data_IF_097947798184
#
_entry.id   IF_097947798184
#
_cell.length_a   1.000
_cell.length_b   1.000
_cell.length_c   1.000
_cell.angle_alpha   90.00
_cell.angle_beta   90.00
_cell.angle_gamma   90.00
#
_symmetry.space_group_name_H-M   'P 1'
#
loop_
_entity.id
_entity.type
_entity.pdbx_description
1 polymer ?
#
# COMPACT_ATOMS: atom_id res chain seq x y z
N UNK A 1 18.14 -7.82 -12.06
CA UNK A 1 17.26 -7.67 -10.95
C UNK A 1 16.05 -9.10 -10.92
N UNK A 2 15.75 -9.47 -10.16
CA UNK A 2 15.11 -10.54 -10.44
C UNK A 2 13.72 -10.14 -10.39
N UNK A 3 12.80 -10.14 -11.20
CA UNK A 3 11.37 -9.27 -10.97
C UNK A 3 10.44 -10.31 -10.50
N UNK A 4 10.45 -11.66 -10.52
CA UNK A 4 9.45 -12.71 -9.60
C UNK A 4 9.17 -12.67 -7.99
N UNK A 5 8.38 -12.66 -7.28
CA UNK A 5 7.96 -12.51 -5.86
C UNK A 5 8.18 -11.03 -5.57
N UNK A 6 8.34 -9.81 -6.36
CA UNK A 6 7.95 -8.58 -5.49
C UNK A 6 6.60 -8.00 -6.11
N UNK A 7 5.78 -8.71 -6.73
CA UNK A 7 4.49 -7.94 -7.36
C UNK A 7 4.83 -7.38 -8.16
N UNK A 8 3.93 -6.49 -8.94
CA UNK A 8 4.27 -5.38 -9.89
C UNK A 8 2.92 -4.84 -10.27
N UNK A 9 2.90 -3.51 -10.22
CA UNK A 9 1.27 -2.49 -10.04
C UNK A 9 1.66 -1.20 -11.35
N UNK A 10 1.00 -1.04 -12.05
CA UNK A 10 1.35 0.13 -12.25
C UNK A 10 0.41 1.13 -11.89
N UNK A 11 0.88 2.39 -11.54
CA UNK A 11 -0.20 3.48 -11.12
C UNK A 11 -1.12 3.70 -11.04
N UNK A 12 -2.12 2.90 -12.44
CA UNK A 12 -3.52 3.10 -12.14
C UNK A 12 -4.14 1.77 -11.48
N UNK A 13 -3.43 0.62 -11.64
CA UNK A 13 -3.79 -0.66 -10.29
C UNK A 13 -3.46 0.01 -9.01
N UNK A 14 -2.42 0.68 -8.76
CA UNK A 14 -2.06 0.84 -7.59
C UNK A 14 -3.07 1.86 -6.70
N UNK A 15 -3.63 2.98 -7.69
CA UNK A 15 -4.65 3.77 -7.34
C UNK A 15 -5.90 3.28 -7.48
N UNK A 16 -6.43 2.44 -8.01
CA UNK A 16 -7.80 1.39 -7.96
C UNK A 16 -7.34 0.70 -6.71
N UNK A 17 -6.39 0.33 -5.75
CA UNK A 17 -6.38 -1.30 -5.17
C UNK A 17 -6.30 0.05 -4.14
N UNK A 18 -5.67 1.18 -3.37
CA UNK A 18 -5.21 2.53 -2.64
C UNK A 18 -6.40 3.26 -2.47
N UNK A 19 -6.85 3.64 -3.92
CA UNK A 19 -7.64 4.60 -3.72
C UNK A 19 -6.70 6.14 -3.66
N UNK A 20 -5.44 6.10 -3.85
CA UNK A 20 -5.20 7.28 -3.64
C UNK A 20 -4.84 7.73 -5.30
N UNK A 21 -4.78 8.91 -5.53
CA UNK A 21 -5.22 9.56 -7.02
C UNK A 21 -3.77 9.19 -7.72
N UNK A 22 -3.29 8.85 -8.50
CA UNK A 22 -2.00 8.47 -9.39
C UNK A 22 -1.23 9.92 -9.70
N UNK A 23 -1.23 10.77 -9.75
CA UNK A 23 -1.09 12.11 -8.93
C UNK A 23 -0.30 11.95 -7.93
N UNK A 24 -0.90 11.48 -7.02
CA UNK A 24 -0.24 11.75 -5.94
C UNK A 24 0.69 10.51 -5.40
N UNK A 25 0.31 9.44 -6.19
CA UNK A 25 1.73 8.22 -6.14
C UNK A 25 2.65 8.45 -6.93
N UNK A 26 2.37 9.06 -8.17
CA UNK A 26 4.22 9.64 -8.73
C UNK A 26 4.47 10.74 -8.20
N UNK A 27 3.97 11.48 -7.51
CA UNK A 27 4.76 12.54 -6.58
C UNK A 27 5.32 11.64 -5.42
N UNK A 28 4.63 10.92 -4.68
CA UNK A 28 5.18 10.35 -3.82
C UNK A 28 6.73 9.42 -3.98
N UNK A 29 6.46 8.75 -5.44
CA UNK A 29 7.63 7.50 -5.71
C UNK A 29 8.30 8.00 -6.39
N UNK A 30 8.15 8.90 -7.72
CA UNK A 30 8.85 9.26 -8.49
C UNK A 30 9.65 10.77 -8.25
N UNK A 31 9.00 11.46 -7.04
CA UNK A 31 8.97 12.77 -7.03
C UNK A 31 8.42 13.51 -7.37
N UNK A 32 8.93 15.25 -8.18
CA UNK A 32 8.68 16.03 -8.24
C UNK A 32 9.33 17.36 -8.31
N UNK A 33 9.02 18.26 -9.54
CA UNK A 33 9.85 19.40 -9.24
C UNK A 33 8.64 20.46 -9.32
N UNK A 34 8.80 21.46 -8.61
CA UNK A 34 7.91 23.50 -8.57
C UNK A 34 8.78 23.72 -8.43
N UNK A 35 8.25 25.20 -8.97
CA UNK A 35 8.84 26.45 -9.45
C UNK A 35 8.90 27.23 -8.27
N UNK A 36 9.87 27.45 -7.80
CA UNK A 36 9.91 28.59 -6.81
C UNK A 36 9.51 29.91 -7.19
N UNK A 37 8.21 30.49 -5.98
CA UNK A 37 7.95 31.65 -6.64
C UNK A 37 8.21 32.93 -6.47
N UNK A 38 9.79 32.51 -5.47
CA UNK A 38 10.52 33.93 -5.36
C UNK A 38 11.31 34.24 -6.68
N UNK A 39 12.60 32.75 -6.97
CA UNK A 39 13.28 32.93 -7.67
C UNK A 39 12.95 32.64 -8.90
N UNK A 40 11.88 32.01 -9.16
CA UNK A 40 11.52 31.06 -10.24
C UNK A 40 11.89 29.69 -10.99
N UNK A 41 12.89 29.24 -10.32
CA UNK A 41 13.69 28.46 -10.30
C UNK A 41 12.99 26.91 -9.98
N UNK A 42 13.18 25.71 -10.85
CA UNK A 42 12.48 24.62 -10.33
C UNK A 42 13.40 24.03 -9.46
N UNK A 43 12.80 23.74 -8.16
CA UNK A 43 13.18 23.06 -7.50
C UNK A 43 12.70 21.92 -6.97
N UNK A 44 13.93 20.87 -6.96
CA UNK A 44 13.20 19.28 -7.33
C UNK A 44 12.80 18.65 -6.03
N UNK A 45 11.86 17.68 -5.98
CA UNK A 45 11.74 17.62 -4.49
C UNK A 45 11.69 15.88 -4.91
N UNK A 46 12.83 15.33 -4.21
CA UNK A 46 13.12 13.57 -4.32
C UNK A 46 11.65 12.96 -3.51
N UNK A 47 11.62 11.65 -4.31
CA UNK A 47 10.85 10.86 -3.79
C UNK A 47 10.80 10.58 -2.34
N UNK A 48 10.05 10.13 -1.62
CA UNK A 48 9.46 9.62 -0.08
C UNK A 48 10.94 8.66 0.22
N UNK A 49 10.47 7.33 -0.82
CA UNK A 49 11.85 6.76 -0.88
C UNK A 49 12.23 5.99 -1.97
N UNK A 50 13.05 4.95 -2.71
CA UNK A 50 13.59 4.17 -4.10
C UNK A 50 12.69 3.00 -3.87
N UNK A 51 11.74 2.97 -4.43
CA UNK A 51 11.01 1.76 -5.25
C UNK A 51 12.06 0.56 -5.07
N UNK A 52 11.02 -0.47 -5.05
CA UNK A 52 11.52 -2.12 -5.39
C UNK A 52 12.25 -1.98 -7.11
N UNK A 53 11.26 -1.08 -7.49
CA UNK A 53 11.52 -0.99 -9.01
C UNK A 53 12.32 -0.06 -9.64
N UNK A 54 12.99 0.75 -9.14
CA UNK A 54 14.35 2.00 -9.47
C UNK A 54 14.63 1.43 -10.53
N UNK A 55 15.49 0.36 -10.27
CA UNK A 55 16.64 0.17 -11.27
C UNK A 55 16.08 -0.95 -12.44
N UNK A 56 14.92 -1.07 -12.16
CA UNK A 56 13.90 -2.17 -13.57
C UNK A 56 13.54 -0.66 -14.09
N UNK A 57 13.53 -0.74 -15.42
CA UNK A 57 13.03 0.18 -16.85
C UNK A 57 11.60 -0.28 -16.73
N UNK A 58 10.95 -0.21 -15.57
CA UNK A 58 9.83 -0.55 -15.36
C UNK A 58 8.96 0.53 -14.65
N UNK A 59 7.66 1.09 -15.40
CA UNK A 59 7.15 1.84 -15.04
C UNK A 59 5.99 1.75 -13.79
N UNK A 60 6.32 1.40 -12.71
CA UNK A 60 5.15 0.90 -11.67
C UNK A 60 5.90 0.61 -10.14
N UNK A 61 4.96 0.00 -9.63
CA UNK A 61 5.10 -0.03 -8.16
C UNK A 61 5.59 -1.95 -7.71
N UNK A 62 6.19 -1.72 -6.36
CA UNK A 62 6.02 -2.97 -5.82
C UNK A 62 5.13 -3.37 -5.16
N UNK A 63 4.94 -4.92 -3.92
CA UNK A 63 3.48 -4.95 -3.80
C UNK A 63 4.11 -4.28 -2.36
N UNK A 64 5.09 -4.23 -1.89
CA UNK A 64 5.51 -3.79 -0.31
C UNK A 64 5.68 -1.70 -0.91
N UNK A 65 6.07 -1.11 -2.21
CA UNK A 65 5.40 0.16 -2.43
C UNK A 65 4.26 0.41 -1.96
N UNK A 66 3.06 -0.41 -3.04
CA UNK A 66 1.45 -0.70 -2.53
C UNK A 66 1.37 -0.45 -1.24
N UNK A 67 1.91 -1.39 -0.45
CA UNK A 67 1.30 -1.36 1.21
C UNK A 67 1.66 0.08 1.75
N UNK A 68 3.34 0.56 1.67
CA UNK A 68 3.80 1.49 2.14
C UNK A 68 3.03 3.06 1.73
N UNK A 69 2.37 3.24 0.54
CA UNK A 69 1.72 3.96 0.33
C UNK A 69 0.49 5.08 1.07
N UNK A 70 -0.34 3.28 1.74
CA UNK A 70 -1.18 3.09 2.13
C UNK A 70 -0.91 3.93 3.72
N UNK A 71 0.14 3.74 4.35
CA UNK A 71 0.35 4.46 5.41
C UNK A 71 0.41 5.88 5.02
N UNK A 72 1.32 6.22 4.15
CA UNK A 72 1.63 7.76 3.61
C UNK A 72 0.24 8.65 2.92
N UNK A 73 -1.00 7.90 2.78
CA UNK A 73 -2.22 8.53 2.63
C UNK A 73 -2.90 8.68 4.21
N UNK A 74 -2.87 7.46 4.78
CA UNK A 74 -3.14 7.96 6.35
C UNK A 74 -2.66 8.95 6.99
N UNK A 75 -1.26 8.65 7.34
CA UNK A 75 -0.68 10.39 7.75
C UNK A 75 -1.08 11.27 7.03
N UNK A 76 -1.43 11.90 5.41
CA UNK A 76 -1.64 12.62 5.13
C UNK A 76 -3.29 13.40 4.90
N UNK A 77 -3.80 12.16 5.81
CA UNK A 77 -5.10 12.55 5.82
C UNK A 77 -5.27 13.25 7.62
N UNK A 78 -4.61 12.67 8.51
CA UNK A 78 -3.96 13.30 9.72
C UNK A 78 -3.39 14.76 9.59
N UNK A 79 -2.58 15.10 8.43
CA UNK A 79 -2.33 16.08 8.70
C UNK A 79 -0.81 16.11 8.70
N UNK A 80 -0.19 15.51 8.74
CA UNK A 80 1.25 14.58 8.89
C UNK A 80 2.02 15.36 7.49
N UNK A 81 2.77 16.04 7.52
CA UNK A 81 3.73 16.71 6.09
C UNK A 81 4.01 15.40 5.60
N UNK A 82 4.67 15.73 4.33
CA UNK A 82 5.69 14.88 3.57
C UNK A 82 7.46 15.10 3.92
N UNK A 83 7.25 15.94 4.50
CA UNK A 83 8.83 16.28 5.17
C UNK A 83 9.13 15.03 6.35
N UNK A 84 8.06 15.32 7.18
CA UNK A 84 7.90 14.70 8.57
C UNK A 84 7.88 13.08 8.14
N UNK A 85 7.06 12.46 7.47
CA UNK A 85 6.47 11.25 6.55
C UNK A 85 7.98 10.62 5.58
N UNK A 86 8.85 11.61 4.98
CA UNK A 86 9.97 10.86 4.71
C UNK A 86 11.25 11.18 6.00
N UNK A 87 11.18 11.78 6.76
CA UNK A 87 12.17 11.48 7.77
C UNK A 87 11.72 10.28 8.80
N UNK A 88 10.13 10.49 8.86
CA UNK A 88 10.17 9.04 9.78
C UNK A 88 10.36 7.46 8.94
N UNK A 89 10.23 7.76 7.81
CA UNK A 89 10.64 6.64 7.15
C UNK A 89 11.86 6.15 6.71
N UNK A 90 13.03 7.17 6.73
CA UNK A 90 14.40 7.03 6.46
C UNK A 90 15.00 6.74 8.06
N UNK A 91 14.53 7.63 9.23
CA UNK A 91 14.37 6.78 10.52
C UNK A 91 14.24 5.02 10.88
N UNK A 92 12.94 5.02 10.67
CA UNK A 92 12.45 3.85 10.78
C UNK A 92 13.36 2.54 9.30
N UNK A 93 14.19 3.00 8.32
CA UNK A 93 14.52 2.22 7.94
C UNK A 93 15.92 1.51 8.51
N UNK A 94 16.26 2.92 8.80
CA UNK A 94 17.76 3.18 10.05
C UNK A 94 17.59 2.04 10.84
N UNK A 95 16.51 2.01 11.89
CA UNK A 95 16.28 1.47 13.12
C UNK A 95 16.26 0.04 12.53
N UNK A 96 15.50 -0.14 11.69
CA UNK A 96 14.53 -1.89 12.04
C UNK A 96 15.32 -2.56 10.74
N UNK A 97 16.22 -1.58 10.20
CA UNK A 97 17.16 -2.10 8.52
C UNK A 97 16.12 -3.18 7.89
N UNK A 98 15.01 -2.29 7.37
CA UNK A 98 13.95 -2.99 6.40
C UNK A 98 13.81 -1.81 5.41
N UNK A 99 13.50 -1.73 4.29
CA UNK A 99 13.60 -1.12 3.08
C UNK A 99 11.94 -0.71 3.14
N UNK A 100 11.10 -1.29 3.61
CA UNK A 100 9.93 -0.58 3.92
C UNK A 100 9.17 -0.77 5.42
N UNK A 101 9.58 0.16 5.74
CA UNK A 101 9.38 0.30 7.61
C UNK A 101 8.45 0.23 7.86
N UNK A 102 6.67 0.65 7.03
CA UNK A 102 5.91 1.31 7.86
C UNK A 102 4.79 0.20 8.20
N UNK A 103 5.17 -0.82 6.96
CA UNK A 103 4.61 -2.16 6.86
C UNK A 103 5.22 -3.33 7.75
N UNK A 104 6.03 -3.05 8.61
CA UNK A 104 6.48 -4.00 9.34
C UNK A 104 6.13 -4.04 10.93
N UNK A 105 6.12 -5.21 11.35
CA UNK A 105 5.74 -5.27 12.84
C UNK A 105 5.78 -4.65 13.76
N UNK A 106 7.48 -4.24 13.68
CA UNK A 106 8.10 -3.69 14.71
C UNK A 106 7.63 -2.47 14.62
N UNK A 107 7.08 -2.07 13.14
CA UNK A 107 6.43 -0.44 13.03
C UNK A 107 5.18 -0.43 13.71
N UNK A 108 4.77 -1.42 13.35
CA UNK A 108 3.11 -1.64 14.25
C UNK A 108 3.29 -0.73 15.66
N UNK A 109 4.45 -1.68 16.66
CA UNK A 109 4.95 -2.04 18.14
C UNK A 109 5.55 -0.25 18.00
N UNK A 110 6.24 0.49 17.35
CA UNK A 110 7.66 1.23 17.75
C UNK A 110 7.19 2.46 16.75
N UNK A 111 6.24 2.43 15.78
CA UNK A 111 6.63 3.64 15.06
C UNK A 111 5.68 4.98 15.37
N UNK A 112 5.39 4.71 16.69
CA UNK A 112 4.70 5.73 17.52
C UNK A 112 5.73 7.15 17.66
N UNK A 113 7.09 5.78 18.52
CA UNK A 113 8.05 6.84 19.11
C UNK A 113 9.04 7.57 17.95
N UNK A 114 9.39 6.73 16.97
CA UNK A 114 9.85 7.08 15.32
C UNK A 114 8.96 8.40 15.37
N UNK A 115 8.05 8.51 14.76
CA UNK A 115 7.16 9.50 14.42
C UNK A 115 7.57 10.82 15.52
N UNK A 116 7.19 10.24 16.33
CA UNK A 116 7.11 11.73 17.71
C UNK A 116 8.76 12.22 17.87
N UNK A 117 9.89 11.44 17.66
CA UNK A 117 11.38 12.32 17.69
C UNK A 117 11.30 12.96 16.24
N UNK A 118 10.50 12.87 14.93
CA UNK A 118 10.60 13.44 13.77
C UNK A 118 9.93 13.94 14.03
N UNK A 119 8.61 14.51 14.53
CA UNK A 119 7.84 15.81 14.52
C UNK A 119 8.82 16.99 15.06
N UNK A 120 8.99 16.31 16.26
CA UNK A 120 9.98 17.20 17.05
C UNK A 120 11.43 18.17 16.31
N UNK A 121 11.75 17.32 15.30
CA UNK A 121 13.05 17.55 14.29
C UNK A 121 12.03 18.36 13.40
N UNK A 122 11.14 17.81 12.83
CA UNK A 122 10.46 19.02 11.55
C UNK A 122 10.31 20.22 12.59
N UNK A 123 9.89 20.85 13.80
CA UNK A 123 9.22 21.86 14.01
C UNK A 123 7.74 21.77 13.79
N UNK A 124 6.97 20.49 13.03
CA UNK A 124 5.98 20.63 13.45
C UNK A 124 5.22 20.48 14.65
N UNK A 125 5.36 21.50 15.84
CA UNK A 125 4.85 21.14 17.04
C UNK A 125 3.26 21.09 17.28
N UNK A 126 2.51 21.69 16.52
CA UNK A 126 1.23 21.47 16.62
C UNK A 126 0.93 19.87 16.27
N UNK A 127 1.45 19.23 15.69
CA UNK A 127 1.62 17.63 15.86
C UNK A 127 1.71 16.50 16.70
N UNK A 128 2.73 17.65 18.11
CA UNK A 128 3.47 16.60 18.96
C UNK A 128 2.32 16.22 19.96
N UNK A 129 1.06 16.84 20.21
CA UNK A 129 0.03 16.73 20.89
C UNK A 129 -0.57 15.66 20.45
N UNK A 130 -0.51 15.33 19.00
CA UNK A 130 -1.83 13.87 18.59
C UNK A 130 -0.77 13.03 18.57
N UNK A 131 0.72 12.94 18.38
CA UNK A 131 1.61 11.84 18.34
C UNK A 131 1.66 11.48 19.68
N UNK A 132 1.48 12.23 20.74
CA UNK A 132 2.02 11.93 22.27
C UNK A 132 0.92 10.90 22.92
N UNK A 133 -0.12 11.63 22.05
CA UNK A 133 -1.53 10.99 22.70
C UNK A 133 -1.26 9.54 21.49
N UNK A 134 -1.18 8.19 22.70
CA UNK A 134 -1.14 7.07 22.43
C UNK A 134 -2.54 6.79 21.49
N UNK A 135 -3.71 7.33 21.98
CA UNK A 135 -5.16 6.94 21.30
C UNK A 135 -5.17 7.58 20.12
N UNK A 136 -4.37 8.88 19.75
CA UNK A 136 -5.27 9.79 18.30
C UNK A 136 -3.75 9.33 17.86
N UNK A 137 -2.52 8.70 18.19
CA UNK A 137 -2.05 7.74 16.95
C UNK A 137 -2.02 7.01 16.62
N UNK A 138 -3.03 5.70 17.83
CA UNK A 138 -3.94 4.66 16.83
C UNK A 138 -4.86 4.60 16.18
N UNK A 139 -5.65 5.89 16.14
CA UNK A 139 -6.49 6.56 15.05
C UNK A 139 -5.86 6.90 13.83
N UNK A 140 -4.07 7.45 13.79
CA UNK A 140 -3.42 7.49 12.50
C UNK A 140 -3.06 6.46 11.90
N UNK A 141 -2.60 5.64 13.06
CA UNK A 141 -2.25 4.14 12.19
C UNK A 141 -3.28 2.96 12.82
N UNK A 142 -4.47 3.28 11.92
CA UNK A 142 -5.72 2.41 12.24
C UNK A 142 -5.51 1.13 12.38
N UNK A 143 -5.78 0.20 13.05
CA UNK A 143 -6.07 -1.11 12.93
C UNK A 143 -6.27 -1.70 11.60
N UNK A 144 -6.55 -0.44 11.07
CA UNK A 144 -7.55 -1.38 9.84
C UNK A 144 -6.18 -1.11 8.69
N UNK A 145 -4.84 -0.67 8.80
CA UNK A 145 -4.04 -0.49 7.87
C UNK A 145 -3.13 -1.89 7.97
N UNK A 146 -2.85 -2.03 9.21
CA UNK A 146 -2.85 -3.39 9.06
C UNK A 146 -3.16 -4.98 9.55
N UNK A 147 -4.56 -4.49 9.35
CA UNK A 147 -5.86 -5.30 9.16
C UNK A 147 -5.11 -5.76 7.68
N UNK A 148 -5.47 -7.67 8.06
CA UNK A 148 -5.29 -8.09 6.83
C UNK A 148 -3.89 -8.04 5.85
N UNK A 149 -2.88 -7.45 6.94
CA UNK A 149 -1.59 -7.89 6.43
C UNK A 149 -0.92 -9.31 6.74
N UNK A 150 -0.50 -9.96 6.23
CA UNK A 150 0.46 -11.04 7.28
C UNK A 150 1.91 -11.04 6.74
N UNK A 151 2.41 -11.27 8.07
CA UNK A 151 4.00 -10.80 7.62
C UNK A 151 4.64 -12.49 7.86
N UNK A 152 6.19 -12.23 7.08
CA UNK A 152 6.80 -13.33 7.15
C UNK A 152 7.87 -12.99 8.08
N UNK A 153 8.50 -14.08 8.32
CA UNK A 153 9.64 -14.10 9.20
C UNK A 153 10.72 -13.25 9.79
N UNK A 154 10.82 -12.29 8.08
CA UNK A 154 11.76 -10.95 8.17
C UNK A 154 11.01 -10.17 8.71
N UNK A 155 10.16 -10.01 9.05
CA UNK A 155 8.94 -9.09 9.79
C UNK A 155 8.27 -8.09 8.72
N UNK A 156 8.91 -8.63 7.26
CA UNK A 156 8.35 -7.60 6.03
C UNK A 156 6.52 -8.08 5.77
N UNK A 157 5.68 -7.41 5.09
CA UNK A 157 4.15 -7.72 4.92
C UNK A 157 4.62 -8.93 3.54
N UNK A 158 4.27 -10.13 3.71
CA UNK A 158 4.22 -11.29 2.69
C UNK A 158 3.16 -11.53 2.22
N UNK A 159 1.91 -11.30 2.85
CA UNK A 159 0.63 -11.73 2.16
C UNK A 159 -0.28 -9.85 2.35
N UNK A 160 -1.52 -9.68 1.86
CA UNK A 160 -2.53 -8.68 2.67
C UNK A 160 -3.87 -9.08 1.73
N UNK A 161 -4.81 -9.49 2.79
CA UNK A 161 -6.21 -9.72 2.84
C UNK A 161 -6.90 -8.23 2.94
N UNK A 162 -7.21 -7.38 1.59
CA UNK A 162 -8.11 -6.39 1.45
C UNK A 162 -9.47 -6.19 2.00
N UNK A 163 -10.02 -7.23 1.86
CA UNK A 163 -11.32 -7.23 2.33
C UNK A 163 -11.67 -7.43 4.14
N UNK A 164 -12.58 -6.68 4.62
CA UNK A 164 -12.54 -6.69 6.36
C UNK A 164 -12.92 -7.97 6.26
N UNK A 165 -12.60 -8.94 7.21
CA UNK A 165 -13.09 -10.23 8.03
C UNK A 165 -13.46 -11.19 6.91
N UNK A 166 -12.74 -11.19 5.92
CA UNK A 166 -13.04 -11.94 4.80
C UNK A 166 -11.37 -12.52 4.42
N UNK A 167 -10.88 -13.78 4.43
CA UNK A 167 -9.86 -14.19 3.52
C UNK A 167 -10.21 -14.36 1.67
N UNK A 168 -10.78 -14.23 1.51
CA UNK A 168 -11.52 -14.85 0.53
C UNK A 168 -10.64 -14.31 -0.99
N UNK A 169 -10.52 -12.76 -0.57
CA UNK A 169 -9.15 -12.54 -1.66
C UNK A 169 -7.99 -12.10 -1.06
N UNK A 170 -7.04 -12.09 -2.15
CA UNK A 170 -5.40 -11.73 -1.19
C UNK A 170 -4.64 -11.43 -1.97
N UNK A 171 -3.85 -11.30 -1.72
CA UNK A 171 -2.60 -10.14 -2.68
C UNK A 171 -1.26 -10.32 -2.22
N UNK A 172 -0.59 -11.56 -2.94
CA UNK A 172 0.97 -12.27 -2.50
C UNK A 172 1.72 -12.17 -3.84
N UNK A 173 2.87 -11.05 -2.99
CA UNK A 173 3.59 -10.88 -4.07
C UNK A 173 4.63 -12.06 -5.29
N UNK A 174 4.38 -13.11 -4.57
CA UNK A 174 4.46 -14.63 -5.30
C UNK A 174 3.83 -15.17 -6.41
N UNK A 175 2.50 -14.76 -6.32
CA UNK A 175 1.45 -15.18 -6.77
C UNK A 175 1.16 -14.31 -7.97
N UNK A 176 0.74 -14.44 -9.24
CA UNK A 176 0.11 -13.72 -10.38
C UNK A 176 0.46 -12.34 -9.92
N UNK A 177 2.10 -12.28 -10.09
CA UNK A 177 2.37 -10.74 -9.69
C UNK A 177 1.58 -10.14 -8.90
N UNK A 178 1.57 -10.80 -7.80
CA UNK A 178 0.82 -9.84 -6.23
C UNK A 178 -0.81 -9.47 -6.41
N UNK A 179 -1.36 -9.59 -8.27
CA UNK A 179 -2.73 -9.18 -8.47
C UNK A 179 -3.85 -9.61 -7.58
N UNK A 180 -4.45 -9.13 -7.18
CA UNK A 180 -5.80 -9.85 -6.12
C UNK A 180 -5.99 -11.03 -6.92
N UNK A 181 -6.26 -12.15 -6.03
CA UNK A 181 -6.68 -13.33 -6.37
C UNK A 181 -7.53 -14.15 -5.40
N UNK A 182 -8.31 -14.61 -5.79
CA UNK A 182 -9.34 -15.53 -4.67
C UNK A 182 -8.17 -16.78 -4.48
N UNK A 183 -8.41 -16.86 -2.76
CA UNK A 183 -7.65 -17.15 -2.18
C UNK A 183 -8.36 -19.30 -2.29
N UNK A 184 -9.20 -19.62 -2.97
CA UNK A 184 -9.11 -20.70 -3.32
C UNK A 184 -9.26 -20.50 -4.92
N UNK A 185 -7.86 -21.34 -5.62
CA UNK A 185 -7.35 -21.74 -6.71
C UNK A 185 -6.57 -20.88 -7.63
N UNK A 186 -6.39 -19.81 -6.43
CA UNK A 186 -5.81 -18.37 -7.10
C UNK A 186 -5.67 -17.61 -8.63
N UNK A 187 -6.97 -17.59 -8.33
CA UNK A 187 -7.49 -17.46 -9.99
C UNK A 187 -8.01 -15.94 -9.47
N UNK A 188 -7.10 -14.64 -10.75
CA UNK A 188 -7.27 -13.33 -10.71
C UNK A 188 -8.70 -12.98 -10.36
N UNK A 189 -9.07 -12.32 -9.06
CA UNK A 189 -10.40 -11.46 -9.16
C UNK A 189 -10.94 -10.84 -10.55
N UNK A 190 -10.19 -9.73 -11.27
CA UNK A 190 -10.47 -9.83 -12.44
C UNK A 190 -10.92 -10.52 -13.26
N UNK A 191 -10.25 -12.09 -13.66
CA UNK A 191 -10.63 -12.87 -14.53
C UNK A 191 -11.93 -13.30 -13.99
N UNK A 192 -11.87 -13.90 -12.83
CA UNK A 192 -13.73 -14.89 -12.65
C UNK A 192 -14.97 -13.19 -12.14
N UNK A 193 -14.64 -12.10 -12.45
CA UNK A 193 -15.44 -11.04 -12.86
C UNK A 193 -15.74 -10.41 -13.69
N UNK A 194 -14.96 -10.85 -15.01
CA UNK A 194 -14.63 -10.82 -15.98
C UNK A 194 -15.76 -11.72 -16.82
N UNK A 195 -15.56 -12.89 -16.12
CA UNK A 195 -16.12 -14.18 -16.98
C UNK A 195 -17.78 -14.27 -16.17
N UNK A 196 -17.93 -13.85 -15.33
CA UNK A 196 -19.56 -13.66 -14.42
C UNK A 196 -20.02 -12.37 -15.07
N UNK A 197 -19.34 -11.21 -16.04
CA UNK A 197 -20.16 -10.47 -16.49
C UNK A 197 -20.64 -11.23 -18.30
N UNK A 198 -19.78 -12.25 -18.92
CA UNK A 198 -19.86 -12.20 -19.58
C UNK A 198 -21.21 -13.78 -19.94
N UNK A 199 -20.95 -14.37 -18.90
CA UNK A 199 -21.82 -15.68 -18.47
C UNK A 199 -22.89 -15.19 -17.81
N UNK A 200 -23.27 -14.62 -17.04
CA UNK A 200 -24.61 -14.20 -16.12
C UNK A 200 -24.61 -15.18 -14.93
N UNK A 201 -24.05 -16.34 -14.59
CA UNK A 201 -24.12 -17.54 -14.26
C UNK A 201 -22.73 -17.50 -13.21
N UNK A 202 -22.96 -17.56 -11.40
CA UNK A 202 -22.26 -17.52 -10.68
C UNK A 202 -22.14 -19.37 -10.47
N UNK A 203 -22.83 -20.30 -10.88
CA UNK A 203 -22.68 -21.42 -10.70
C UNK A 203 -21.71 -21.87 -11.95
N UNK A 204 -22.06 -21.15 -12.80
CA UNK A 204 -21.48 -21.78 -14.23
C UNK A 204 -19.88 -21.31 -14.04
N UNK A 205 -19.88 -20.04 -13.96
CA UNK A 205 -18.21 -19.49 -13.77
C UNK A 205 -17.11 -20.16 -13.03
N UNK A 206 -18.19 -20.82 -11.52
CA UNK A 206 -17.48 -21.64 -10.28
C UNK A 206 -16.80 -22.73 -10.66
N UNK A 207 -17.90 -23.62 -11.88
CA UNK A 207 -17.43 -24.77 -12.54
C UNK A 207 -16.08 -24.70 -13.72
N UNK A 208 -16.43 -23.58 -14.31
CA UNK A 208 -15.49 -23.42 -14.95
C UNK A 208 -14.12 -23.19 -14.84
N UNK A 209 -13.82 -22.35 -13.55
CA UNK A 209 -12.81 -22.32 -13.27
C UNK A 209 -12.31 -23.18 -12.17
N UNK A 210 -12.90 -24.32 -11.92
CA UNK A 210 -13.10 -25.25 -10.34
C UNK A 210 -12.68 -24.39 -9.21
N UNK A 211 -13.56 -22.98 -9.08
CA UNK A 211 -13.38 -23.09 -7.76
C UNK A 211 -15.21 -22.97 -6.71
N UNK A 212 -14.69 -22.43 -5.40
CA UNK A 212 -16.28 -22.50 -5.09
C UNK A 212 -17.11 -21.08 -4.93
N UNK A 213 -18.14 -21.22 -5.47
CA UNK A 213 -19.62 -19.82 -5.66
C UNK A 213 -19.14 -18.77 -4.90
N UNK A 214 -18.36 -19.01 -3.71
CA UNK A 214 -18.02 -18.10 -2.70
C UNK A 214 -16.77 -16.96 -3.13
N UNK A 215 -15.86 -17.77 -3.56
CA UNK A 215 -14.75 -17.32 -4.53
C UNK A 215 -15.12 -16.26 -5.57
N UNK A 216 -16.24 -16.75 -6.68
CA UNK A 216 -16.77 -16.23 -7.29
C UNK A 216 -17.62 -14.53 -7.15
N UNK A 217 -18.40 -14.86 -6.13
CA UNK A 217 -19.19 -13.62 -5.17
C UNK A 217 -18.28 -12.51 -4.73
N UNK A 218 -17.12 -13.23 -3.87
CA UNK A 218 -15.92 -12.19 -3.46
C UNK A 218 -15.48 -11.87 -4.50
N UNK A 219 -14.85 -12.47 -5.79
CA UNK A 219 -14.02 -11.80 -6.20
C UNK A 219 -15.05 -10.55 -7.22
N UNK A 220 -16.30 -10.59 -7.76
CA UNK A 220 -16.95 -9.67 -8.23
C UNK A 220 -17.18 -8.66 -7.52
N UNK A 221 -17.49 -8.83 -5.81
CA UNK A 221 -17.93 -8.03 -4.94
C UNK A 221 -16.80 -7.35 -4.85
N UNK A 222 -15.46 -7.65 -5.41
CA UNK A 222 -14.11 -6.74 -4.93
C UNK A 222 -13.74 -6.35 -6.22
N UNK A 223 -14.45 -6.88 -7.05
CA UNK A 223 -13.80 -5.55 -8.44
C UNK A 223 -14.94 -4.35 -8.40
N UNK A 224 -16.14 -4.68 -8.26
CA UNK A 224 -17.06 -3.52 -8.19
C UNK A 224 -16.66 -2.82 -7.16
N UNK A 225 -15.89 -3.01 -6.13
CA UNK A 225 -15.74 -2.12 -4.90
C UNK A 225 -14.07 -1.18 -5.73
N UNK A 226 -13.92 -1.75 -6.46
CA UNK A 226 -12.50 -1.05 -7.13
C UNK A 226 -13.04 0.01 -8.13
N UNK A 227 -13.97 -0.16 -8.57
CA UNK A 227 -14.58 0.71 -9.46
C UNK A 227 -15.25 2.17 -8.73
N UNK A 228 -16.55 1.60 -7.68
CA UNK A 228 -16.63 2.48 -7.04
C UNK A 228 -16.20 3.87 -6.34
#
# INVERSE_FOLDING_TARGET
>A
MKLTGIGLYTFHEAARLTGIPVRDLRRWLDGYAYRNKTTRHAVPVAPLWETELAEADVDGISFHDLLEVRFVRAFRQHGVSLQTIRLASRKARELFALRHPFTSRRFQTDGRTIFASTIQESGETELLDLVKSQYAFQKIIEPSLYRGIEFGADDAAARWYPTLRSKAVVLDPEIAFGKPIVTDGAIRTSILAEAFRAEGDKQLVARLYEVPVASVEAAVAFEERLVA
#
